data_IF_670747619724
#
_entry.id   IF_670747619724
#
_cell.length_a   1.000
_cell.length_b   1.000
_cell.length_c   1.000
_cell.angle_alpha   90.00
_cell.angle_beta   90.00
_cell.angle_gamma   90.00
#
_symmetry.space_group_name_H-M   'P 1'
#
loop_
_entity.id
_entity.type
_entity.pdbx_description
1 polymer ?
#
# COMPACT_ATOMS: atom_id res chain seq x y z
N UNK A 1 3.09 -18.86 17.07
CA UNK A 1 2.78 -17.28 16.47
C UNK A 1 4.49 -17.32 15.85
N UNK A 2 4.89 -17.10 14.58
CA UNK A 2 5.71 -17.11 13.89
C UNK A 2 6.83 -15.81 14.78
N UNK A 3 6.37 -14.49 14.52
CA UNK A 3 6.49 -13.46 15.20
C UNK A 3 7.02 -13.25 16.76
N UNK A 4 6.48 -14.12 17.43
CA UNK A 4 6.68 -14.13 19.24
C UNK A 4 7.81 -15.12 19.51
N UNK A 5 8.39 -15.99 18.14
CA UNK A 5 9.67 -17.26 18.58
C UNK A 5 10.58 -16.64 18.22
N UNK A 6 10.94 -16.01 16.60
CA UNK A 6 12.07 -15.64 16.53
C UNK A 6 13.43 -14.86 17.12
N UNK A 7 14.08 -15.89 17.68
CA UNK A 7 15.02 -15.01 18.91
C UNK A 7 15.88 -14.60 18.36
N UNK A 8 16.66 -14.64 17.07
CA UNK A 8 18.31 -14.24 16.78
C UNK A 8 18.16 -12.72 15.81
N UNK A 9 16.85 -12.29 15.48
CA UNK A 9 16.60 -10.61 15.35
C UNK A 9 15.19 -10.06 15.99
N UNK A 10 14.34 -11.05 16.39
CA UNK A 10 13.05 -11.01 16.76
C UNK A 10 12.17 -10.13 15.68
N UNK A 11 12.63 -10.77 14.09
CA UNK A 11 11.61 -9.93 12.96
C UNK A 11 12.00 -11.27 12.63
N UNK A 12 10.36 -11.56 12.01
CA UNK A 12 9.65 -12.84 11.19
C UNK A 12 9.09 -11.85 9.80
N UNK A 13 9.09 -10.87 9.93
CA UNK A 13 7.78 -10.36 8.84
C UNK A 13 8.39 -10.56 7.31
N UNK A 14 9.34 -10.96 6.76
CA UNK A 14 9.90 -11.69 5.50
C UNK A 14 9.66 -12.80 5.33
N UNK A 15 9.35 -13.81 6.55
CA UNK A 15 9.61 -15.22 6.49
C UNK A 15 8.59 -15.80 5.91
N UNK A 16 7.83 -14.99 5.21
CA UNK A 16 6.93 -15.74 4.57
C UNK A 16 6.76 -15.50 2.82
N UNK A 17 5.75 -16.65 1.90
CA UNK A 17 5.34 -15.90 0.84
C UNK A 17 4.27 -16.82 0.59
N UNK A 18 3.38 -15.37 0.46
CA UNK A 18 2.33 -15.78 -0.18
C UNK A 18 1.65 -16.14 -1.33
N UNK A 19 0.64 -16.73 -1.25
CA UNK A 19 0.52 -17.77 -2.97
C UNK A 19 -0.94 -16.31 -3.49
N UNK A 20 -1.52 -16.03 -2.83
CA UNK A 20 -2.73 -15.05 -3.04
C UNK A 20 -2.49 -13.67 -2.48
N UNK A 21 -2.50 -13.86 -1.34
CA UNK A 21 -2.90 -12.50 -0.46
C UNK A 21 -1.62 -12.08 0.47
N UNK A 22 -1.33 -10.65 0.69
CA UNK A 22 0.44 -10.75 0.94
C UNK A 22 -0.30 -11.12 2.64
N UNK A 23 -0.86 -10.81 3.69
CA UNK A 23 -1.08 -10.97 4.78
C UNK A 23 -2.46 -10.92 5.18
N UNK A 24 -3.74 -10.34 5.28
CA UNK A 24 -4.73 -10.65 5.69
C UNK A 24 -5.78 -9.43 5.54
N UNK A 25 -6.93 -9.96 4.81
CA UNK A 25 -8.20 -8.96 4.22
C UNK A 25 -8.61 -7.59 4.86
N UNK A 26 -8.71 -7.98 6.13
CA UNK A 26 -9.72 -7.02 7.08
C UNK A 26 -8.21 -6.00 6.99
N UNK A 27 -7.11 -5.95 7.64
CA UNK A 27 -6.03 -4.91 7.35
C UNK A 27 -5.99 -4.37 6.21
N UNK A 28 -5.67 -5.48 5.19
CA UNK A 28 -5.45 -4.36 3.81
C UNK A 28 -6.72 -2.83 3.13
N UNK A 29 -7.83 -3.22 3.79
CA UNK A 29 -8.90 -2.41 3.37
C UNK A 29 -8.69 -0.66 4.40
N UNK A 30 -7.59 -0.89 5.33
CA UNK A 30 -6.96 0.16 6.16
C UNK A 30 -5.64 1.01 5.99
N UNK A 31 -4.85 -0.09 5.00
CA UNK A 31 -3.70 0.20 4.69
C UNK A 31 -3.24 1.25 3.58
N UNK A 32 -2.67 2.14 3.77
CA UNK A 32 -2.32 3.27 3.14
C UNK A 32 -0.90 3.40 3.04
N UNK A 33 -1.03 3.61 1.48
CA UNK A 33 0.64 3.68 0.81
C UNK A 33 0.69 5.12 0.17
N UNK A 34 2.09 5.40 0.65
CA UNK A 34 2.70 6.96 0.02
C UNK A 34 3.27 6.41 -1.41
N UNK A 35 2.63 7.23 -2.62
CA UNK A 35 3.65 7.15 -3.67
C UNK A 35 5.16 7.96 -3.14
N UNK A 36 6.11 7.19 -3.08
CA UNK A 36 7.81 7.97 -3.07
C UNK A 36 8.47 8.06 -4.40
N UNK A 37 7.64 7.35 -5.53
CA UNK A 37 8.36 7.39 -6.82
C UNK A 37 7.27 7.62 -7.88
N UNK A 38 7.07 8.56 -8.64
CA UNK A 38 5.58 9.10 -9.86
C UNK A 38 5.85 7.72 -10.41
N UNK A 39 4.54 7.94 -11.17
CA UNK A 39 4.83 6.74 -12.35
C UNK A 39 4.08 7.98 -13.29
N UNK A 40 4.55 8.36 -14.15
CA UNK A 40 3.86 8.70 -15.67
C UNK A 40 2.78 8.11 -16.39
N UNK A 41 2.69 6.83 -16.66
CA UNK A 41 1.85 6.28 -17.24
C UNK A 41 0.91 5.90 -16.67
N UNK A 42 0.33 6.27 -15.34
CA UNK A 42 -0.62 5.68 -14.80
C UNK A 42 -0.91 7.37 -14.22
N UNK A 43 -0.22 8.27 -14.42
CA UNK A 43 -0.67 9.36 -13.44
C UNK A 43 -0.60 9.70 -12.43
N UNK A 44 0.36 8.75 -11.54
CA UNK A 44 0.59 8.81 -10.13
C UNK A 44 1.92 9.52 -9.80
N UNK A 45 0.91 10.52 -9.07
CA UNK A 45 2.36 12.13 -8.53
C UNK A 45 2.78 11.25 -6.85
N UNK A 46 4.33 12.33 -6.99
CA UNK A 46 4.91 12.46 -5.21
C UNK A 46 3.96 12.75 -4.57
N UNK A 47 3.72 11.77 -2.81
CA UNK A 47 2.88 12.08 -2.34
C UNK A 47 1.53 11.81 -2.30
N UNK A 48 0.96 11.78 -3.43
CA UNK A 48 -0.45 10.35 -3.66
C UNK A 48 -0.26 9.42 -2.77
N UNK A 49 -1.78 9.31 -2.22
CA UNK A 49 -1.74 8.01 -1.14
C UNK A 49 -2.67 7.15 -1.87
N UNK A 50 -2.44 5.63 -1.70
CA UNK A 50 -3.37 4.80 -2.59
C UNK A 50 -3.28 3.56 -1.33
N UNK A 51 -4.14 2.88 -1.98
CA UNK A 51 -4.24 1.38 -0.86
C UNK A 51 -3.99 -0.11 -1.95
N UNK A 52 -3.38 -0.77 -1.89
CA UNK A 52 -2.84 -1.99 -3.24
C UNK A 52 -3.75 -2.94 -2.54
N UNK A 53 -4.73 -3.18 -3.33
CA UNK A 53 -5.82 -3.99 -3.38
C UNK A 53 -5.43 -5.40 -4.22
N UNK A 54 -4.53 -5.62 -5.26
CA UNK A 54 -3.83 -7.42 -5.26
C UNK A 54 -1.98 -6.88 -5.56
N UNK A 55 -1.91 -7.46 -5.29
CA UNK A 55 -0.32 -8.40 -5.18
C UNK A 55 -0.27 -9.63 -6.38
N UNK A 56 0.24 -9.02 -7.34
CA UNK A 56 0.49 -9.93 -8.34
C UNK A 56 2.30 -11.24 -8.50
N UNK A 57 3.09 -10.20 -7.12
CA UNK A 57 4.08 -11.18 -6.89
C UNK A 57 5.00 -11.30 -8.34
N UNK A 58 4.54 -10.47 -9.05
CA UNK A 58 5.70 -9.96 -10.42
C UNK A 58 6.38 -8.72 -9.96
N UNK A 59 6.56 -8.12 -9.09
CA UNK A 59 6.94 -6.16 -8.94
C UNK A 59 6.13 -5.86 -9.33
N UNK A 60 4.68 -6.32 -9.67
CA UNK A 60 3.56 -5.00 -9.83
C UNK A 60 2.47 -5.51 -8.46
N UNK A 61 1.57 -4.42 -9.02
CA UNK A 61 0.62 -4.42 -7.51
C UNK A 61 -0.86 -3.24 -8.43
N UNK A 62 -2.04 -4.04 -8.28
CA UNK A 62 -3.35 -3.10 -8.05
C UNK A 62 -3.00 -1.78 -7.12
N UNK A 63 -3.52 -0.99 -7.77
CA UNK A 63 -3.27 0.30 -6.54
C UNK A 63 -5.12 0.72 -6.72
N UNK A 64 -5.51 1.55 -5.77
CA UNK A 64 -6.20 2.08 -5.94
C UNK A 64 -6.06 3.87 -5.35
N UNK A 65 -6.06 4.88 -6.10
CA UNK A 65 -6.04 6.41 -5.87
C UNK A 65 -7.04 6.66 -4.46
N UNK A 66 -6.63 7.06 -3.25
CA UNK A 66 -7.41 7.37 -2.18
C UNK A 66 -7.18 8.72 -2.11
N UNK A 67 -6.01 9.12 -2.47
CA UNK A 67 -5.76 11.02 -2.09
C UNK A 67 -5.42 11.41 -3.30
N UNK A 68 -5.09 12.56 -3.64
CA UNK A 68 -4.35 12.89 -4.34
C UNK A 68 -3.63 14.37 -3.98
N UNK A 69 -2.13 14.21 -4.09
CA UNK A 69 -1.28 15.30 -3.83
C UNK A 69 -1.96 17.13 -4.10
N UNK A 70 -2.30 16.73 -4.83
CA UNK A 70 -2.80 18.41 -6.13
C UNK A 70 -4.18 18.63 -5.26
N UNK A 71 -4.81 17.92 -4.72
CA UNK A 71 -6.50 17.91 -4.55
C UNK A 71 -7.09 17.75 -2.65
N UNK A 72 -6.13 18.74 -2.02
CA UNK A 72 -6.19 19.27 -0.93
C UNK A 72 -7.39 19.29 -0.16
N UNK A 73 -7.99 20.38 -1.36
CA UNK A 73 -9.18 21.22 -1.17
C UNK A 73 -10.27 20.11 -2.74
N UNK A 74 -10.14 19.49 -3.10
CA UNK A 74 -11.34 19.11 -3.92
C UNK A 74 -11.49 17.55 -3.98
N UNK A 75 -12.62 16.89 -3.01
CA UNK A 75 -13.11 15.91 -2.57
C UNK A 75 -13.93 14.81 -3.51
N UNK A 76 -13.90 15.66 -4.76
CA UNK A 76 -15.41 15.18 -5.39
C UNK A 76 -14.33 14.76 -7.34
N UNK A 77 -13.91 13.94 -7.29
CA UNK A 77 -13.68 12.72 -8.07
C UNK A 77 -14.72 11.32 -8.55
N UNK A 78 -15.73 11.08 -7.99
CA UNK A 78 -16.43 10.68 -8.92
C UNK A 78 -16.31 10.02 -10.22
N UNK A 79 -15.78 9.04 -10.42
CA UNK A 79 -15.65 8.58 -12.03
C UNK A 79 -14.57 8.62 -12.94
N UNK A 80 -13.49 8.61 -12.20
CA UNK A 80 -12.21 7.95 -13.18
C UNK A 80 -11.80 7.27 -12.45
N UNK A 81 -11.39 6.00 -13.70
CA UNK A 81 -10.66 4.20 -13.09
C UNK A 81 -9.75 5.41 -12.32
N UNK A 82 -10.33 4.66 -10.78
CA UNK A 82 -8.98 4.58 -9.64
C UNK A 82 -8.27 3.84 -9.52
N UNK A 83 -8.22 2.85 -10.21
CA UNK A 83 -7.44 1.31 -10.00
C UNK A 83 -6.35 1.38 -10.75
N UNK A 84 -4.90 0.93 -11.05
CA UNK A 84 -4.00 1.02 -12.16
C UNK A 84 -2.73 -0.06 -11.36
N UNK A 85 -2.24 -0.35 -12.34
CA UNK A 85 -1.34 -1.64 -12.12
C UNK A 85 -0.27 -0.63 -11.87
N UNK A 86 0.44 -0.38 -11.19
CA UNK A 86 1.78 0.17 -10.80
C UNK A 86 3.20 -0.62 -9.99
N UNK A 87 4.34 -0.68 -10.29
CA UNK A 87 5.86 -1.09 -9.85
C UNK A 87 5.62 -1.12 -7.96
N UNK A 88 5.49 -2.16 -7.04
CA UNK A 88 5.27 -2.40 -6.13
C UNK A 88 6.26 -1.33 -5.37
N UNK A 89 7.38 -1.34 -5.55
CA UNK A 89 8.74 -1.04 -4.95
C UNK A 89 8.53 0.80 -5.42
N UNK A 90 7.71 1.38 -5.90
CA UNK A 90 7.29 2.81 -5.72
C UNK A 90 6.44 3.20 -4.24
N UNK A 91 5.83 2.79 -4.03
CA UNK A 91 4.95 2.42 -2.50
C UNK A 91 5.46 2.31 -1.49
N UNK A 92 5.03 3.01 -0.01
CA UNK A 92 5.95 3.03 1.50
C UNK A 92 4.54 2.91 1.85
N UNK A 93 4.92 1.72 2.68
CA UNK A 93 3.32 1.55 4.29
C UNK A 93 3.30 2.83 4.72
N UNK A 94 2.04 3.58 5.05
CA UNK A 94 1.95 4.41 6.16
C UNK A 94 1.75 3.76 7.28
N UNK A 95 2.49 3.91 8.43
CA UNK A 95 2.30 3.33 9.42
C UNK A 95 1.36 4.06 10.72
N UNK A 96 -0.04 3.80 10.76
CA UNK A 96 -0.85 4.45 11.90
C UNK A 96 -0.11 4.42 13.02
N UNK A 97 0.80 5.65 13.91
CA UNK A 97 0.22 5.53 15.06
C UNK A 97 -0.54 5.75 16.03
N UNK A 98 -1.40 4.82 16.84
CA UNK A 98 -1.92 5.01 17.64
C UNK A 98 -1.58 5.83 19.33
N UNK A 99 -1.77 6.28 19.89
CA UNK A 99 -1.25 6.50 21.15
C UNK A 99 -1.78 5.44 22.16
N UNK A 100 -1.02 4.59 22.99
CA UNK A 100 -1.72 3.69 23.74
C UNK A 100 -1.83 4.43 25.53
N UNK A 101 -3.13 4.84 26.00
CA UNK A 101 -3.25 5.31 26.69
C UNK A 101 -3.42 4.27 28.10
#
# INVERSE_FOLDING_TARGET
>A
MMQTRHVDLGDATQLFHSIDISYHEEDYSSMKFDVIIPDMKVNLKYGDVVEITQTYWNGSVLVKLVQSSEDIHNKNREGMQNEFIAPAYKFRPKINMTGFN
#
